data_IF_425810195624
#
_entry.id   IF_425810195624
#
_cell.length_a   1.000
_cell.length_b   1.000
_cell.length_c   1.000
_cell.angle_alpha   90.00
_cell.angle_beta   90.00
_cell.angle_gamma   90.00
#
_symmetry.space_group_name_H-M   'P 1'
#
loop_
_entity.id
_entity.type
_entity.pdbx_description
1 polymer ?
#
# COMPACT_ATOMS: atom_id res chain seq x y z
N UNK A 1 -4.96 -1.30 -16.43
CA UNK A 1 -4.07 -1.61 -15.37
C UNK A 1 -4.78 -2.11 -13.87
N UNK A 2 -5.69 -1.79 -13.54
CA UNK A 2 -6.14 -2.42 -12.38
C UNK A 2 -6.38 -4.36 -12.71
N UNK A 3 -6.66 -4.97 -13.45
CA UNK A 3 -6.30 -6.61 -14.12
C UNK A 3 -4.98 -7.04 -14.28
N UNK A 4 -4.36 -5.97 -14.43
CA UNK A 4 -2.41 -6.27 -14.47
C UNK A 4 -2.18 -6.48 -13.39
N UNK A 5 -2.18 -5.61 -12.56
CA UNK A 5 -1.82 -5.58 -10.83
C UNK A 5 -2.00 -6.78 -10.64
N UNK A 6 -3.95 -7.65 -10.58
CA UNK A 6 -4.20 -8.72 -10.43
C UNK A 6 -3.72 -8.90 -8.69
N UNK A 7 -3.01 -10.06 -8.68
CA UNK A 7 -2.42 -10.62 -7.73
C UNK A 7 -0.85 -10.27 -6.94
N UNK A 8 -1.13 -9.62 -6.22
CA UNK A 8 -0.26 -8.69 -5.60
C UNK A 8 0.60 -8.95 -4.08
N UNK A 9 1.83 -8.86 -3.90
CA UNK A 9 2.27 -8.60 -2.64
C UNK A 9 3.06 -7.39 -2.53
N UNK A 10 3.16 -6.69 -0.82
CA UNK A 10 4.13 -6.17 -0.82
C UNK A 10 5.40 -6.24 -0.10
N UNK A 11 6.25 -5.45 -0.89
CA UNK A 11 7.49 -5.59 -0.60
C UNK A 11 7.98 -4.58 0.75
N UNK A 12 7.35 -4.18 2.02
CA UNK A 12 7.57 -3.65 3.45
C UNK A 12 8.25 -3.83 3.91
N UNK A 13 8.76 -2.50 4.99
CA UNK A 13 9.59 -2.35 5.95
C UNK A 13 10.94 -2.45 5.32
N UNK A 14 11.23 -2.14 3.87
CA UNK A 14 12.28 -2.02 3.13
C UNK A 14 12.67 -0.50 2.99
N UNK A 15 12.04 -0.14 1.91
CA UNK A 15 12.56 1.25 1.71
C UNK A 15 11.26 2.45 2.43
N UNK A 16 10.35 2.04 3.07
CA UNK A 16 9.34 2.13 3.93
C UNK A 16 10.33 2.60 5.71
N UNK A 17 11.30 2.03 5.32
CA UNK A 17 11.66 1.79 7.12
C UNK A 17 12.09 3.18 7.86
N UNK A 18 12.24 3.67 8.96
CA UNK A 18 12.52 4.61 9.50
C UNK A 18 13.65 4.69 10.71
N UNK A 19 14.88 4.28 10.57
CA UNK A 19 15.70 4.39 11.19
C UNK A 19 16.45 6.21 11.52
N UNK A 20 16.12 6.77 12.45
CA UNK A 20 17.27 7.79 12.48
C UNK A 20 18.81 8.42 11.07
N UNK A 21 19.15 7.32 11.20
CA UNK A 21 20.05 7.29 10.09
C UNK A 21 19.87 6.64 9.29
N UNK A 22 18.48 6.01 8.59
CA UNK A 22 18.23 5.39 7.53
C UNK A 22 18.86 6.34 6.08
N UNK A 23 20.20 5.35 4.89
CA UNK A 23 19.83 6.13 4.11
C UNK A 23 19.94 4.99 3.17
N UNK A 24 19.20 3.74 3.26
CA UNK A 24 19.00 2.80 2.96
C UNK A 24 17.84 1.87 2.81
N UNK A 25 17.83 0.90 1.77
CA UNK A 25 16.68 -0.14 2.17
C UNK A 25 16.63 -1.36 3.39
N UNK A 26 17.55 -1.01 4.19
CA UNK A 26 18.06 -2.02 5.09
C UNK A 26 18.13 -1.35 6.71
N UNK A 27 17.28 -0.28 6.93
CA UNK A 27 17.00 0.13 8.15
C UNK A 27 16.59 -0.49 9.11
N UNK A 28 15.76 -1.49 8.63
CA UNK A 28 15.15 -2.56 9.93
C UNK A 28 15.42 -4.20 9.44
N UNK A 29 16.76 -4.32 8.64
CA UNK A 29 17.39 -5.57 8.69
C UNK A 29 16.07 -6.13 7.24
N UNK A 30 15.79 -5.64 6.55
CA UNK A 30 15.06 -6.51 5.63
C UNK A 30 14.91 -5.94 4.18
N UNK A 31 15.91 -5.95 3.86
CA UNK A 31 16.34 -5.19 2.38
C UNK A 31 16.18 -5.97 1.19
N UNK A 32 15.93 -5.20 0.15
CA UNK A 32 15.10 -6.01 -1.42
C UNK A 32 16.28 -6.82 -1.80
N UNK A 33 16.38 -8.08 -1.87
CA UNK A 33 17.13 -9.10 -2.75
C UNK A 33 17.29 -9.17 -3.64
N UNK A 34 17.47 -9.17 -5.03
CA UNK A 34 17.15 -9.36 -6.51
C UNK A 34 16.54 -10.69 -6.79
N UNK A 35 16.87 -11.55 -5.99
CA UNK A 35 16.63 -12.64 -6.03
C UNK A 35 15.10 -12.89 -5.56
N UNK A 36 14.12 -11.88 -4.79
CA UNK A 36 12.98 -12.06 -4.34
C UNK A 36 12.08 -11.43 -5.23
N UNK A 37 12.47 -10.86 -6.66
CA UNK A 37 11.42 -10.58 -7.54
C UNK A 37 11.40 -11.90 -8.06
N UNK A 38 12.29 -12.62 -8.38
CA UNK A 38 12.27 -14.09 -9.33
C UNK A 38 11.11 -14.68 -8.63
N UNK A 39 11.40 -15.19 -7.00
CA UNK A 39 10.84 -15.67 -5.88
C UNK A 39 9.24 -15.26 -6.11
N UNK A 40 8.98 -13.93 -6.56
CA UNK A 40 7.58 -13.67 -6.13
C UNK A 40 7.16 -14.10 -7.39
N UNK A 41 7.51 -13.86 -8.64
CA UNK A 41 7.27 -14.30 -10.07
C UNK A 41 7.17 -15.67 -9.71
N UNK A 42 7.91 -16.41 -9.57
CA UNK A 42 7.77 -18.03 -9.74
C UNK A 42 6.59 -18.55 -8.69
N UNK A 43 6.48 -17.75 -8.00
CA UNK A 43 5.41 -18.19 -6.92
C UNK A 43 3.84 -17.99 -7.72
N UNK A 44 3.90 -16.74 -8.52
CA UNK A 44 2.80 -16.46 -9.46
C UNK A 44 1.95 -15.42 -9.53
N UNK A 45 2.57 -14.39 -9.01
CA UNK A 45 2.50 -13.31 -8.62
C UNK A 45 2.46 -12.28 -9.95
N UNK A 46 1.43 -11.08 -9.92
CA UNK A 46 1.61 -10.21 -11.31
C UNK A 46 1.90 -8.92 -10.76
N UNK A 47 2.30 -8.96 -9.85
CA UNK A 47 2.73 -7.26 -9.15
C UNK A 47 3.29 -7.27 -8.05
N UNK A 48 4.05 -6.13 -7.82
CA UNK A 48 4.59 -5.87 -6.14
C UNK A 48 3.98 -4.63 -6.13
N UNK A 49 3.83 -3.98 -4.65
CA UNK A 49 3.94 -2.51 -4.02
C UNK A 49 4.54 -2.60 -3.56
N UNK A 50 5.84 -1.88 -3.82
CA UNK A 50 7.15 -1.03 -3.67
C UNK A 50 6.50 -0.03 -2.40
N UNK A 51 6.64 0.00 -1.33
CA UNK A 51 6.10 0.93 0.11
C UNK A 51 7.69 1.99 -0.39
N UNK A 52 7.70 3.04 -0.06
CA UNK A 52 8.89 3.89 -0.06
C UNK A 52 8.97 5.56 0.59
N UNK A 53 8.92 5.83 1.78
CA UNK A 53 9.05 6.34 2.39
C UNK A 53 10.14 7.91 1.85
N UNK A 54 9.42 8.48 0.77
CA UNK A 54 10.13 9.40 -0.13
C UNK A 54 10.48 10.79 0.84
N UNK A 55 9.87 11.14 1.84
CA UNK A 55 10.12 12.54 2.74
C UNK A 55 11.38 12.51 3.34
N UNK A 56 11.66 11.26 4.13
CA UNK A 56 12.36 10.98 4.90
C UNK A 56 13.98 10.92 3.98
N UNK A 57 13.87 10.62 3.06
CA UNK A 57 15.01 10.77 1.85
C UNK A 57 15.23 12.03 1.10
N UNK A 58 14.40 12.67 1.73
CA UNK A 58 14.39 14.34 0.93
C UNK A 58 15.06 15.44 1.74
N UNK A 59 15.69 16.27 0.67
CA UNK A 59 16.14 17.29 1.13
C UNK A 59 15.21 18.85 1.10
N UNK A 60 14.38 19.14 2.54
CA UNK A 60 13.52 20.25 2.60
C UNK A 60 13.63 21.78 1.86
N UNK A 61 14.88 21.96 2.05
CA UNK A 61 15.43 23.47 1.47
C UNK A 61 15.10 23.17 0.16
N UNK A 62 15.43 21.72 -0.20
CA UNK A 62 15.72 22.07 -2.36
C UNK A 62 14.07 21.37 -2.60
N UNK A 63 13.62 20.76 -1.91
CA UNK A 63 12.58 19.56 -2.27
C UNK A 63 13.06 18.31 -3.18
N UNK A 64 14.47 18.28 -2.78
CA UNK A 64 14.39 17.04 -3.64
C UNK A 64 14.77 15.29 -3.04
N UNK A 65 14.76 14.60 -3.80
CA UNK A 65 15.21 13.22 -2.83
C UNK A 65 16.68 12.80 -3.19
N UNK A 66 17.09 12.64 -1.92
CA UNK A 66 18.16 11.63 -2.30
C UNK A 66 18.48 11.16 -3.35
N UNK A 67 19.75 11.63 -4.43
CA UNK A 67 19.97 10.92 -5.88
C UNK A 67 20.29 9.26 -5.72
N UNK A 68 20.99 8.81 -4.31
CA UNK A 68 21.20 7.44 -4.37
C UNK A 68 20.13 6.98 -3.57
N UNK A 69 19.57 7.21 -2.96
CA UNK A 69 18.03 6.68 -2.92
C UNK A 69 16.95 6.46 -4.21
N UNK A 70 16.74 7.85 -5.14
CA UNK A 70 16.19 7.68 -5.79
C UNK A 70 16.60 6.41 -7.46
N UNK A 71 17.86 6.33 -7.18
CA UNK A 71 18.46 5.42 -8.38
C UNK A 71 18.62 4.30 -7.59
N UNK A 72 18.26 3.88 -6.44
CA UNK A 72 18.37 2.32 -5.64
C UNK A 72 17.07 2.06 -5.83
N UNK A 73 15.74 2.93 -5.83
CA UNK A 73 14.30 2.42 -6.09
C UNK A 73 13.95 2.40 -7.19
N UNK A 74 14.65 2.81 -8.34
CA UNK A 74 14.58 3.10 -9.72
C UNK A 74 14.93 1.46 -10.07
N UNK A 75 16.23 1.17 -9.39
CA UNK A 75 16.93 -0.25 -9.82
C UNK A 75 15.87 -1.48 -9.23
N UNK A 76 15.38 -1.15 -8.43
CA UNK A 76 14.44 -2.38 -7.92
C UNK A 76 13.50 -2.61 -8.57
N UNK A 77 12.80 -1.36 -9.33
CA UNK A 77 11.34 -1.15 -10.19
C UNK A 77 11.87 -1.97 -11.28
N UNK A 78 13.09 -1.11 -11.87
CA UNK A 78 13.75 -2.32 -13.45
C UNK A 78 13.80 -3.30 -13.32
N UNK A 79 14.23 -4.35 -11.87
CA UNK A 79 14.29 -5.31 -11.44
C UNK A 79 12.95 -6.00 -11.61
N UNK A 80 12.13 -5.71 -10.70
CA UNK A 80 10.55 -6.10 -10.76
C UNK A 80 10.35 -5.95 -12.46
N UNK A 81 10.47 -5.00 -13.00
CA UNK A 81 9.63 -5.22 -14.50
C UNK A 81 10.83 -6.07 -15.37
N UNK A 82 11.91 -6.35 -15.20
CA UNK A 82 12.56 -7.86 -16.31
C UNK A 82 12.22 -8.81 -15.47
N UNK A 83 12.01 -9.16 -14.29
CA UNK A 83 11.10 -10.00 -14.30
C UNK A 83 9.71 -10.26 -14.60
N UNK A 84 8.84 -9.05 -15.29
CA UNK A 84 7.58 -9.37 -15.99
C UNK A 84 6.32 -8.99 -15.01
N UNK A 85 7.10 -8.63 -13.59
CA UNK A 85 5.82 -7.76 -12.36
C UNK A 85 5.63 -6.90 -12.74
N UNK A 86 4.47 -6.14 -12.42
CA UNK A 86 4.12 -4.87 -12.46
C UNK A 86 4.13 -4.17 -11.24
N UNK A 87 4.89 -3.34 -11.25
CA UNK A 87 5.29 -2.48 -10.02
C UNK A 87 3.74 -1.29 -9.66
N UNK A 88 3.78 -1.13 -8.37
CA UNK A 88 2.68 -0.19 -7.99
C UNK A 88 3.45 0.60 -6.47
N UNK A 89 4.24 1.63 -7.29
CA UNK A 89 5.07 2.40 -6.58
C UNK A 89 4.64 3.44 -5.49
N UNK A 90 4.49 3.21 -4.23
CA UNK A 90 3.72 3.70 -3.42
C UNK A 90 4.92 5.02 -2.53
N UNK A 91 3.62 6.02 -2.33
CA UNK A 91 4.44 7.15 -0.90
C UNK A 91 4.25 6.70 0.07
N UNK A 92 5.16 6.02 1.02
CA UNK A 92 4.62 5.76 2.33
C UNK A 92 4.61 6.24 3.33
N UNK A 93 4.14 6.67 4.61
CA UNK A 93 4.19 7.38 5.66
C UNK A 93 4.61 8.76 5.62
N UNK A 94 4.17 9.71 5.34
CA UNK A 94 4.42 10.99 5.39
C UNK A 94 3.81 11.46 6.95
N UNK A 95 4.64 11.31 7.71
CA UNK A 95 4.14 11.62 9.40
C UNK A 95 3.71 12.68 9.53
N UNK A 96 4.65 13.54 8.83
CA UNK A 96 4.11 15.46 9.30
C UNK A 96 3.40 16.04 8.40
N UNK A 97 2.79 15.25 7.19
CA UNK A 97 1.33 15.63 6.93
C UNK A 97 0.17 15.45 7.27
N UNK A 98 0.44 13.72 8.03
CA UNK A 98 -0.85 12.66 8.34
C UNK A 98 -0.75 13.77 9.53
N UNK A 99 -0.08 14.25 10.43
CA UNK A 99 -0.16 14.39 12.15
C UNK A 99 -0.57 16.34 12.35
N UNK A 100 -0.77 16.56 11.08
CA UNK A 100 -0.78 18.06 11.08
C UNK A 100 -2.38 18.05 11.16
N UNK A 101 -2.88 18.44 12.29
CA UNK A 101 -4.17 18.75 12.28
C UNK A 101 -4.63 18.22 14.12
N UNK A 102 -4.07 17.23 14.57
CA UNK A 102 -4.31 17.00 15.77
C UNK A 102 -3.45 16.39 16.58
N UNK A 103 -1.94 15.97 16.00
CA UNK A 103 -1.02 15.29 16.53
C UNK A 103 -0.60 16.21 18.25
N UNK A 104 -0.38 15.20 18.96
CA UNK A 104 0.16 15.64 20.61
C UNK A 104 0.75 16.72 20.62
N UNK A 105 1.69 16.71 19.49
CA UNK A 105 3.05 17.61 19.61
C UNK A 105 3.23 18.96 19.05
N UNK A 106 2.01 19.50 18.57
CA UNK A 106 2.14 20.31 17.56
C UNK A 106 1.14 21.41 18.52
N UNK A 107 1.07 22.76 18.38
CA UNK A 107 0.52 24.05 18.65
C UNK A 107 -0.45 24.24 17.69
N UNK A 108 -2.01 24.23 17.86
CA UNK A 108 -3.27 24.91 16.96
C UNK A 108 -2.76 25.53 16.11
N UNK A 109 -2.10 26.99 15.82
CA UNK A 109 -1.85 28.04 15.46
C UNK A 109 -0.58 27.59 14.53
N UNK A 110 0.28 26.95 14.46
CA UNK A 110 1.13 26.47 13.99
C UNK A 110 0.77 25.50 12.36
N UNK A 111 -0.48 24.95 12.81
CA UNK A 111 -0.43 23.62 11.56
C UNK A 111 -1.20 23.83 10.36
N UNK A 112 -2.05 25.01 9.88
CA UNK A 112 -2.09 25.57 8.74
C UNK A 112 -0.99 25.65 7.80
N UNK A 113 -0.33 26.59 8.53
CA UNK A 113 1.55 27.53 7.94
C UNK A 113 2.27 26.33 7.13
N UNK A 114 2.01 25.45 8.35
CA UNK A 114 3.36 24.20 8.59
C UNK A 114 2.73 23.07 7.51
N UNK A 115 1.16 22.72 7.63
CA UNK A 115 0.81 22.04 6.33
C UNK A 115 0.87 22.22 4.95
N UNK A 116 0.90 23.21 4.37
CA UNK A 116 0.90 23.60 3.08
C UNK A 116 2.30 23.57 2.80
N UNK A 117 3.21 23.85 3.51
CA UNK A 117 4.89 23.52 3.33
C UNK A 117 5.16 22.47 3.14
N UNK A 118 4.05 21.38 4.23
CA UNK A 118 4.50 19.66 3.98
C UNK A 118 3.93 19.64 2.68
N UNK A 119 2.45 20.06 1.99
CA UNK A 119 2.24 19.57 0.95
C UNK A 119 2.71 20.11 -0.51
N UNK A 120 3.31 21.33 -0.01
CA UNK A 120 4.78 21.97 -0.92
C UNK A 120 5.37 20.90 -1.32
N UNK A 121 5.88 20.50 -0.39
CA UNK A 121 7.08 19.37 -0.57
C UNK A 121 6.72 18.13 -0.88
N UNK A 122 6.00 17.45 -0.15
CA UNK A 122 4.71 16.62 -1.24
C UNK A 122 4.69 16.35 -2.71
N UNK A 123 4.02 17.61 -2.87
CA UNK A 123 3.74 17.62 -4.35
C UNK A 123 5.04 17.62 -5.07
N UNK A 124 6.08 18.17 -4.56
CA UNK A 124 7.61 19.03 -5.45
C UNK A 124 8.04 17.69 -5.43
N UNK A 125 8.38 16.51 -4.55
CA UNK A 125 8.48 15.11 -4.66
C UNK A 125 8.05 14.50 -5.04
N UNK A 126 6.89 14.15 -5.36
CA UNK A 126 5.78 13.63 -6.49
C UNK A 126 6.29 14.45 -8.08
N UNK A 127 6.32 15.74 -8.24
CA UNK A 127 6.99 16.45 -9.40
C UNK A 127 8.77 15.36 -10.11
N UNK A 128 9.06 15.08 -9.12
CA UNK A 128 10.40 14.82 -9.25
C UNK A 128 10.39 13.26 -9.61
N UNK A 129 9.76 12.39 -8.76
CA UNK A 129 9.77 10.98 -8.94
C UNK A 129 8.77 10.87 -10.05
N UNK A 130 7.25 11.76 -10.37
CA UNK A 130 6.75 10.65 -11.56
C UNK A 130 7.53 11.39 -12.76
N UNK A 131 8.37 12.63 -12.47
CA UNK A 131 9.30 12.61 -14.10
C UNK A 131 10.71 11.31 -14.42
N UNK A 132 11.29 11.34 -12.94
CA UNK A 132 12.69 10.39 -13.05
C UNK A 132 11.73 8.73 -13.47
N UNK A 133 10.34 8.58 -12.83
CA UNK A 133 10.30 7.15 -13.54
C UNK A 133 9.22 7.24 -14.45
N UNK A 134 9.06 8.17 -15.40
CA UNK A 134 8.25 8.34 -16.86
C UNK A 134 8.98 7.12 -17.56
N UNK A 135 10.48 6.98 -17.34
CA UNK A 135 10.95 6.12 -18.66
C UNK A 135 10.42 4.73 -18.28
N UNK A 136 10.00 4.50 -17.26
CA UNK A 136 8.75 2.53 -17.31
C UNK A 136 7.85 2.80 -18.46
N UNK A 137 7.46 1.73 -18.74
CA UNK A 137 6.27 1.58 -19.55
C UNK A 137 4.75 1.86 -18.50
N UNK A 138 3.53 2.16 -19.11
CA UNK A 138 2.75 2.83 -18.55
C UNK A 138 1.85 1.50 -18.14
N UNK A 139 2.19 0.46 -18.80
CA UNK A 139 1.76 -0.96 -18.48
C UNK A 139 2.30 -1.44 -17.41
N UNK A 140 3.66 -0.61 -17.12
CA UNK A 140 3.88 -1.49 -15.74
C UNK A 140 4.80 -0.74 -14.18
N UNK A 141 3.86 0.29 -14.69
CA UNK A 141 4.23 1.15 -13.30
C UNK A 141 3.35 1.44 -13.51
N UNK A 142 2.57 1.80 -11.66
CA UNK A 142 1.53 2.96 -11.06
C UNK A 142 1.94 3.37 -10.14
N UNK A 143 1.16 4.40 -9.63
CA UNK A 143 1.35 5.17 -8.31
C UNK A 143 0.13 5.25 -7.73
N UNK A 144 0.60 5.19 -6.59
CA UNK A 144 -0.13 4.98 -4.98
C UNK A 144 0.11 6.33 -4.32
N UNK A 145 -0.54 7.49 -4.81
CA UNK A 145 -0.17 8.94 -4.10
C UNK A 145 0.50 9.06 -2.42
N UNK A 146 -0.34 8.29 -1.67
CA UNK A 146 -0.41 8.25 -0.23
C UNK A 146 -1.02 7.58 0.14
N UNK A 147 -0.16 6.66 1.13
CA UNK A 147 -0.47 5.23 1.88
C UNK A 147 -1.17 5.96 3.06
N UNK A 148 -2.35 5.24 3.72
CA UNK A 148 -2.92 4.94 4.99
C UNK A 148 -3.25 7.11 5.26
N UNK A 149 -3.59 7.66 4.49
CA UNK A 149 -4.14 9.25 5.08
C UNK A 149 -4.63 9.22 6.23
N UNK A 150 -4.40 9.76 7.13
CA UNK A 150 -4.83 10.32 8.66
C UNK A 150 -5.06 11.66 8.78
N UNK A 151 -5.23 12.56 7.47
CA UNK A 151 -5.43 13.69 7.80
C UNK A 151 -6.48 14.42 8.11
N UNK A 152 -6.73 14.93 9.46
CA UNK A 152 -8.12 14.62 10.12
C UNK A 152 -9.66 15.84 9.02
N UNK A 153 -9.17 16.31 8.16
CA UNK A 153 -10.33 17.09 7.59
C UNK A 153 -9.98 16.89 6.09
N UNK A 154 -11.56 16.54 5.72
CA UNK A 154 -11.68 15.55 4.41
C UNK A 154 -11.41 16.84 3.50
N UNK A 155 -11.56 17.77 3.49
CA UNK A 155 -10.91 18.86 2.58
C UNK A 155 -9.56 19.26 2.05
N UNK A 156 -9.16 18.91 3.28
CA UNK A 156 -7.43 18.99 3.76
C UNK A 156 -6.91 17.58 2.52
N UNK A 157 -7.50 16.39 3.03
CA UNK A 157 -7.12 15.42 2.32
C UNK A 157 -7.28 15.78 0.84
N UNK A 158 -8.33 15.72 0.61
CA UNK A 158 -8.56 15.86 -1.38
C UNK A 158 -7.78 16.92 -1.71
N UNK A 159 -7.04 18.49 -1.22
CA UNK A 159 -6.34 19.20 -1.15
C UNK A 159 -5.08 18.76 -1.60
N UNK A 160 -4.62 18.04 -0.60
CA UNK A 160 -3.12 17.05 -1.39
C UNK A 160 -3.31 16.28 -2.11
N UNK A 161 -4.23 15.67 -2.14
CA UNK A 161 -4.04 13.98 -2.94
C UNK A 161 -4.82 14.69 -4.81
N UNK A 162 -5.34 15.36 -4.50
CA UNK A 162 -5.50 16.63 -5.93
C UNK A 162 -4.09 17.21 -6.53
N UNK A 163 -3.96 17.54 -5.24
CA UNK A 163 -2.62 18.85 -5.70
C UNK A 163 -1.08 18.02 -6.37
N UNK A 164 -1.00 16.44 -5.59
CA UNK A 164 -0.49 15.72 -6.33
C UNK A 164 -0.31 14.82 -7.32
N UNK A 165 -2.02 14.69 -7.65
CA UNK A 165 -2.15 14.06 -8.84
C UNK A 165 -2.14 14.68 -9.76
N UNK A 166 -2.09 16.43 -9.69
CA UNK A 166 -2.45 17.37 -10.92
C UNK A 166 -0.59 16.78 -11.30
N UNK A 167 0.42 17.31 -10.35
CA UNK A 167 1.84 17.45 -10.51
C UNK A 167 2.42 15.66 -11.20
N UNK A 168 1.84 14.93 -10.82
CA UNK A 168 2.07 13.29 -11.57
C UNK A 168 1.98 13.60 -12.77
N UNK A 169 -0.24 13.87 -13.37
CA UNK A 169 -0.03 13.60 -14.18
C UNK A 169 0.31 14.71 -15.18
N UNK A 170 1.00 16.00 -14.76
CA UNK A 170 1.51 16.87 -15.92
C UNK A 170 2.81 15.92 -16.16
N UNK A 171 3.41 15.33 -15.06
CA UNK A 171 4.89 14.65 -15.31
C UNK A 171 5.21 13.46 -16.12
N UNK A 172 3.92 12.52 -16.07
CA UNK A 172 3.64 11.10 -16.32
C UNK A 172 1.61 10.80 -17.10
N UNK A 173 1.82 11.32 -17.97
CA UNK A 173 0.34 11.55 -18.62
C UNK A 173 -0.12 10.27 -18.44
N UNK A 174 0.60 9.00 -18.57
CA UNK A 174 -0.19 8.03 -19.27
C UNK A 174 -0.13 6.49 -17.77
N UNK A 175 0.39 7.15 -16.72
CA UNK A 175 0.28 6.52 -16.36
C UNK A 175 -0.67 6.46 -14.89
N UNK A 176 -1.20 4.98 -14.21
CA UNK A 176 -2.27 4.73 -13.44
C UNK A 176 -2.08 5.46 -12.41
N UNK A 177 -2.86 6.38 -11.56
CA UNK A 177 -2.65 7.11 -10.17
C UNK A 177 -3.67 6.10 -9.11
N UNK A 178 -3.33 5.74 -8.09
CA UNK A 178 -4.25 5.17 -6.91
C UNK A 178 -4.39 5.98 -6.32
N UNK A 179 -5.72 6.22 -5.58
CA UNK A 179 -6.16 7.19 -4.39
C UNK A 179 -6.62 6.25 -3.61
N UNK A 180 -5.69 6.73 -2.31
CA UNK A 180 -6.12 5.82 -0.83
C UNK A 180 -7.23 6.62 0.09
N UNK A 181 -8.18 6.26 0.50
CA UNK A 181 -9.20 7.28 1.18
C UNK A 181 -8.31 7.93 2.61
N UNK A 182 -9.15 8.67 3.17
CA UNK A 182 -9.01 9.06 4.85
C UNK A 182 -9.16 8.14 5.50
N UNK A 183 -8.68 7.61 6.93
CA UNK A 183 -8.46 6.92 7.97
C UNK A 183 -8.20 5.94 7.90
N UNK A 184 -6.55 5.93 7.61
CA UNK A 184 -6.08 4.30 6.92
C UNK A 184 -6.75 3.89 6.27
N UNK A 185 -6.55 4.47 4.67
CA UNK A 185 -7.22 4.15 3.76
C UNK A 185 -8.29 2.87 3.42
N UNK A 186 -9.18 3.24 4.95
CA UNK A 186 -10.92 2.20 4.49
C UNK A 186 -11.66 2.91 3.76
N UNK A 187 -11.90 1.79 3.40
CA UNK A 187 -12.80 1.59 1.95
C UNK A 187 -13.60 2.37 2.29
N UNK A 188 -14.44 2.32 3.07
CA UNK A 188 -16.10 2.97 3.89
C UNK A 188 -15.97 4.41 4.07
N UNK A 189 -14.49 4.66 4.04
CA UNK A 189 -14.56 6.72 3.61
C UNK A 189 -14.46 7.02 2.27
N UNK A 190 -14.51 6.20 1.42
CA UNK A 190 -15.00 7.02 -0.19
C UNK A 190 -15.64 7.83 -0.29
N UNK A 191 -16.88 8.00 -0.04
CA UNK A 191 -17.38 9.04 -0.06
C UNK A 191 -16.73 10.55 0.33
N UNK A 192 -15.43 10.90 1.15
CA UNK A 192 -15.06 11.97 1.62
C UNK A 192 -14.03 12.18 0.08
N UNK A 193 -13.69 11.19 -0.50
CA UNK A 193 -12.64 11.55 -2.13
C UNK A 193 -13.45 12.21 -2.96
N UNK A 194 -12.73 13.33 -3.62
CA UNK A 194 -13.19 13.79 -4.76
C UNK A 194 -12.04 13.19 -5.73
N UNK A 195 -12.69 11.79 -6.83
CA UNK A 195 -11.77 11.59 -7.97
C UNK A 195 -11.91 12.31 -8.99
N UNK A 196 -11.00 12.39 -9.69
CA UNK A 196 -11.08 13.29 -10.76
C UNK A 196 -11.58 12.40 -11.98
N UNK A 197 -12.31 13.11 -12.73
CA UNK A 197 -12.96 12.48 -14.04
C UNK A 197 -11.95 12.13 -15.17
N UNK A 198 -11.06 11.08 -14.33
CA UNK A 198 -9.84 10.46 -15.16
C UNK A 198 -10.25 9.09 -15.16
N UNK A 199 -10.31 8.01 -16.45
CA UNK A 199 -10.53 7.10 -17.09
C UNK A 199 -8.93 6.38 -16.31
N UNK A 200 -8.30 6.56 -16.24
CA UNK A 200 -7.13 6.04 -15.48
C UNK A 200 -6.26 6.45 -14.14
N UNK A 201 -7.20 6.03 -13.54
CA UNK A 201 -7.19 5.78 -12.21
C UNK A 201 -7.88 4.47 -11.37
N UNK A 202 -7.20 4.29 -10.14
CA UNK A 202 -7.60 3.18 -9.45
C UNK A 202 -8.25 3.94 -7.75
N UNK A 203 -9.14 3.29 -7.46
CA UNK A 203 -9.72 3.73 -5.81
C UNK A 203 -8.72 2.47 -5.04
N UNK A 204 -7.98 2.34 -4.24
CA UNK A 204 -7.23 1.63 -2.93
C UNK A 204 -8.22 1.68 -1.61
N UNK A 205 -8.04 0.87 -1.08
CA UNK A 205 -8.46 0.71 0.53
C UNK A 205 -8.12 -0.76 0.95
N UNK A 206 -7.21 -0.49 2.90
CA UNK A 206 -6.94 -1.71 3.17
C UNK A 206 -7.57 -2.56 4.00
N UNK A 207 -7.63 -3.76 4.12
CA UNK A 207 -8.42 -4.75 4.76
C UNK A 207 -7.81 -5.21 5.98
N UNK A 208 -8.24 -5.38 6.80
CA UNK A 208 -7.64 -5.84 8.22
C UNK A 208 -8.80 -6.42 9.36
N UNK A 209 -9.88 -6.47 8.62
CA UNK A 209 -11.20 -6.68 9.26
C UNK A 209 -11.31 -8.56 9.44
N UNK A 210 -11.70 -8.73 10.76
CA UNK A 210 -11.89 -8.03 11.95
C UNK A 210 -9.81 -7.97 12.74
N UNK A 211 -9.94 -6.51 13.15
CA UNK A 211 -8.42 -5.89 13.42
C UNK A 211 -8.55 -6.92 14.70
N UNK A 212 -9.48 -7.44 15.38
CA UNK A 212 -8.73 -8.32 16.41
C UNK A 212 -8.42 -9.80 16.46
N UNK A 213 -8.48 -10.04 14.87
CA UNK A 213 -7.90 -11.32 14.26
C UNK A 213 -6.44 -11.25 13.35
N UNK A 214 -6.66 -10.18 12.92
CA UNK A 214 -5.68 -9.77 12.38
C UNK A 214 -4.51 -9.28 12.92
N UNK A 215 -4.54 -8.66 13.95
CA UNK A 215 -3.46 -7.56 14.57
C UNK A 215 -3.30 -8.52 16.00
N UNK A 216 -3.16 -9.86 16.20
CA UNK A 216 -3.01 -10.55 17.23
C UNK A 216 -1.78 -10.16 17.56
N UNK A 217 -1.07 -9.93 18.74
CA UNK A 217 0.04 -9.89 19.44
C UNK A 217 1.13 -8.60 18.85
N UNK A 218 0.22 -7.74 17.62
CA UNK A 218 0.65 -6.61 16.97
C UNK A 218 0.12 -5.32 17.98
N UNK A 219 -1.09 -5.40 18.05
CA UNK A 219 -1.96 -4.22 18.86
C UNK A 219 -3.28 -4.97 19.34
N UNK A 220 -3.66 -6.05 19.15
CA UNK A 220 -4.65 -6.75 19.88
C UNK A 220 -4.37 -8.01 21.02
N UNK A 221 -4.96 -8.38 21.93
CA UNK A 221 -5.23 -9.36 22.03
C UNK A 221 -4.38 -10.85 21.89
N UNK A 222 -4.06 -12.15 22.16
CA UNK A 222 -3.99 -13.24 21.53
C UNK A 222 -5.07 -14.15 22.03
N UNK A 223 -5.62 -14.20 20.98
CA UNK A 223 -6.89 -15.20 21.12
C UNK A 223 -6.62 -16.16 20.27
N UNK A 224 -6.23 -16.49 19.12
CA UNK A 224 -5.84 -17.67 18.65
C UNK A 224 -6.68 -17.69 17.74
N UNK A 225 -7.06 -19.06 16.97
CA UNK A 225 -8.29 -19.14 16.22
C UNK A 225 -9.80 -19.00 16.72
N UNK A 226 -10.13 -18.62 17.93
CA UNK A 226 -10.87 -18.07 18.66
C UNK A 226 -11.89 -17.07 17.86
N UNK A 227 -10.48 -16.16 17.37
CA UNK A 227 -11.20 -15.09 17.09
C UNK A 227 -11.18 -14.54 15.68
N UNK A 228 -11.22 -15.34 15.43
CA UNK A 228 -11.66 -16.06 13.54
C UNK A 228 -12.68 -15.48 13.16
N UNK A 229 -13.16 -14.38 12.30
CA UNK A 229 -14.36 -14.11 11.48
C UNK A 229 -13.84 -13.47 10.05
N UNK A 230 -14.37 -13.55 9.10
CA UNK A 230 -14.22 -12.96 7.70
C UNK A 230 -15.81 -12.39 6.94
N UNK A 231 -15.65 -11.51 7.01
CA UNK A 231 -16.62 -10.89 6.66
C UNK A 231 -16.40 -9.92 5.33
N UNK A 232 -15.69 -9.61 4.42
CA UNK A 232 -15.24 -9.37 3.31
C UNK A 232 -16.24 -10.07 1.95
N UNK A 233 -16.91 -10.95 2.32
CA UNK A 233 -17.91 -10.91 1.16
C UNK A 233 -18.78 -10.17 0.77
N UNK A 234 -19.39 -9.38 2.08
CA UNK A 234 -20.11 -8.61 2.50
C UNK A 234 -19.75 -7.33 1.97
N UNK A 235 -18.52 -6.88 2.65
CA UNK A 235 -18.24 -5.91 2.93
C UNK A 235 -17.72 -4.88 1.58
N UNK A 236 -16.61 -6.26 0.92
CA UNK A 236 -16.71 -5.57 -0.73
C UNK A 236 -17.69 -5.16 -1.54
N UNK A 237 -18.43 -6.36 -1.27
CA UNK A 237 -19.98 -6.23 -1.92
C UNK A 237 -20.88 -4.73 -1.48
N UNK A 238 -20.57 -4.31 -0.52
CA UNK A 238 -21.02 -2.80 -0.43
C UNK A 238 -20.23 -1.41 -0.63
N UNK A 239 -18.94 -2.26 -0.42
CA UNK A 239 -17.58 -0.88 -1.43
C UNK A 239 -17.91 -0.55 -2.54
N UNK A 240 -18.03 -1.80 -3.48
CA UNK A 240 -18.29 -1.73 -5.03
C UNK A 240 -19.45 -1.07 -5.57
N UNK A 241 -20.74 -1.20 -4.27
CA UNK A 241 -22.07 -0.85 -4.75
C UNK A 241 -21.73 0.65 -4.54
N UNK A 242 -21.35 0.71 -3.10
CA UNK A 242 -20.99 2.54 -3.03
C UNK A 242 -19.71 3.23 -4.15
N UNK A 243 -18.81 2.89 -4.81
CA UNK A 243 -18.30 3.12 -6.01
C UNK A 243 -19.22 3.70 -6.94
N UNK A 244 -19.91 2.47 -7.77
CA UNK A 244 -21.04 2.84 -8.50
C UNK A 244 -21.69 3.88 -8.30
N UNK A 245 -22.18 4.22 -7.12
CA UNK A 245 -23.55 5.14 -6.60
C UNK A 245 -22.55 6.66 -6.83
N UNK A 246 -21.42 6.64 -6.49
CA UNK A 246 -20.63 7.63 -5.96
C UNK A 246 -20.18 8.05 -7.36
N UNK A 247 -19.36 7.62 -8.10
CA UNK A 247 -18.51 8.02 -9.51
C UNK A 247 -19.10 7.03 -10.73
N UNK A 248 -20.48 7.46 -11.03
CA UNK A 248 -20.92 6.77 -12.30
C UNK A 248 -19.89 6.55 -13.59
N UNK A 249 -19.59 8.22 -13.77
CA UNK A 249 -18.85 8.72 -15.06
C UNK A 249 -17.21 7.91 -14.56
N UNK A 250 -16.64 7.92 -13.84
CA UNK A 250 -15.50 6.93 -13.56
C UNK A 250 -15.16 5.52 -13.90
N UNK A 251 -16.65 4.84 -13.41
CA UNK A 251 -16.15 3.16 -13.54
C UNK A 251 -16.66 3.12 -15.14
N UNK A 252 -17.35 3.76 -16.38
CA UNK A 252 -17.07 3.26 -17.60
C UNK A 252 -17.23 1.46 -17.76
N UNK A 253 -17.10 0.97 -16.30
CA UNK A 253 -17.84 -0.62 -16.10
C UNK A 253 -19.05 -0.68 -15.00
N UNK A 254 -19.16 -1.70 -14.81
CA UNK A 254 -19.95 -2.18 -13.93
C UNK A 254 -19.66 -1.93 -12.09
N UNK A 255 -17.87 -1.52 -12.15
CA UNK A 255 -17.61 -0.56 -10.95
C UNK A 255 -16.34 0.12 -11.04
N UNK A 256 -16.29 1.17 -10.25
CA UNK A 256 -14.86 1.56 -10.25
C UNK A 256 -13.92 0.65 -10.50
N UNK A 257 -12.53 0.81 -10.71
CA UNK A 257 -11.41 0.10 -10.43
C UNK A 257 -10.97 0.20 -8.86
N UNK A 258 -10.49 -0.75 -8.39
CA UNK A 258 -10.36 -0.56 -6.95
C UNK A 258 -9.61 -2.14 -6.75
N UNK A 259 -8.36 -1.70 -5.76
CA UNK A 259 -7.59 -2.40 -5.44
C UNK A 259 -7.52 -2.80 -3.69
N UNK A 260 -6.82 -3.53 -2.99
CA UNK A 260 -7.00 -3.72 -1.80
C UNK A 260 -5.71 -3.89 -1.62
N UNK A 261 -4.76 -2.56 -1.09
CA UNK A 261 -3.62 -2.22 -1.18
C UNK A 261 -3.04 -2.94 -0.16
N UNK A 262 -3.49 -3.31 1.09
CA UNK A 262 -2.87 -3.85 1.73
C UNK A 262 -4.05 -4.89 2.94
N UNK A 263 -3.75 -6.37 2.90
CA UNK A 263 -4.22 -6.78 3.75
C UNK A 263 -3.58 -7.96 4.23
N UNK A 264 -3.77 -8.36 5.86
CA UNK A 264 -2.50 -9.77 6.22
C UNK A 264 -2.97 -10.11 7.97
N UNK A 265 -2.06 -10.83 7.95
CA UNK A 265 -2.62 -11.47 9.40
C UNK A 265 -1.46 -11.49 10.34
N UNK A 266 -0.95 -11.21 11.46
CA UNK A 266 -0.17 -11.36 12.26
C UNK A 266 0.27 -12.31 12.76
N UNK A 267 1.50 -12.94 13.10
CA UNK A 267 1.63 -13.80 14.19
C UNK A 267 2.53 -14.81 13.97
N UNK A 268 3.11 -14.78 12.85
CA UNK A 268 4.16 -15.61 12.10
C UNK A 268 5.59 -15.97 13.09
N UNK A 269 6.12 -14.20 13.45
CA UNK A 269 7.23 -14.24 14.03
C UNK A 269 6.52 -13.84 15.31
N UNK A 270 5.55 -14.31 15.85
CA UNK A 270 4.86 -13.69 17.21
C UNK A 270 5.96 -13.74 18.14
N UNK A 271 6.63 -13.15 18.95
CA UNK A 271 7.24 -13.85 19.91
C UNK A 271 6.16 -12.70 21.66
N UNK A 272 4.64 -12.24 21.05
CA UNK A 272 3.65 -11.79 21.82
C UNK A 272 3.11 -13.07 22.18
N UNK A 273 2.95 -13.51 21.72
CA UNK A 273 1.50 -14.56 21.26
C UNK A 273 2.32 -16.01 21.21
N UNK A 274 3.11 -16.30 21.05
CA UNK A 274 3.58 -17.97 21.09
C UNK A 274 2.68 -18.78 20.63
N UNK A 275 2.49 -19.85 21.37
CA UNK A 275 1.13 -20.71 21.15
C UNK A 275 -0.43 -20.79 20.62
N UNK A 276 -0.49 -19.20 21.67
CA UNK A 276 -1.88 -18.74 21.29
C UNK A 276 -1.85 -17.16 19.88
N UNK A 277 -0.76 -17.61 19.23
CA UNK A 277 -0.98 -16.77 17.61
C UNK A 277 -2.02 -18.01 16.90
N UNK A 278 -2.83 -17.07 15.84
CA UNK A 278 -3.51 -17.90 14.80
C UNK A 278 -2.69 -18.64 14.17
N UNK A 279 -3.27 -19.74 14.20
CA UNK A 279 -2.54 -21.26 13.24
C UNK A 279 -2.58 -20.54 11.89
N UNK A 280 -1.24 -21.39 11.27
CA UNK A 280 -1.33 -20.82 9.98
C UNK A 280 -2.34 -21.23 9.01
N UNK A 281 -3.26 -22.42 9.28
CA UNK A 281 -4.51 -23.04 8.76
C UNK A 281 -5.23 -21.52 8.73
N UNK A 282 -5.88 -20.87 9.71
CA UNK A 282 -6.28 -19.57 9.81
C UNK A 282 -6.05 -18.59 9.19
N UNK A 283 -4.65 -18.69 8.83
CA UNK A 283 -4.23 -17.30 8.14
C UNK A 283 -4.45 -17.85 6.92
N UNK A 284 -4.14 -18.62 6.20
CA UNK A 284 -4.12 -18.91 5.11
C UNK A 284 -6.31 -19.52 4.83
N UNK A 285 -6.91 -19.29 4.93
CA UNK A 285 -7.95 -19.36 4.93
C UNK A 285 -8.27 -18.00 5.06
N UNK A 286 -8.50 -17.14 6.18
CA UNK A 286 -8.58 -15.92 6.13
C UNK A 286 -7.88 -15.26 4.76
N UNK A 287 -6.90 -15.22 4.71
CA UNK A 287 -6.38 -14.53 3.17
C UNK A 287 -7.21 -15.32 1.97
N UNK A 288 -7.16 -16.36 1.52
CA UNK A 288 -8.26 -17.47 0.43
C UNK A 288 -9.53 -16.34 0.66
N UNK A 289 -10.24 -16.35 1.73
CA UNK A 289 -11.82 -15.84 1.56
C UNK A 289 -11.75 -14.12 1.32
N UNK A 290 -10.78 -13.49 1.63
CA UNK A 290 -10.64 -12.25 1.56
C UNK A 290 -10.08 -12.13 0.15
N UNK A 291 -9.64 -12.67 -0.65
CA UNK A 291 -9.04 -12.65 -2.52
C UNK A 291 -10.50 -13.01 -2.86
N UNK A 292 -10.95 -14.37 -2.84
CA UNK A 292 -12.01 -14.65 -3.05
C UNK A 292 -13.23 -13.55 -3.47
N UNK A 293 -13.71 -13.17 -2.21
CA UNK A 293 -14.01 -11.83 -2.22
C UNK A 293 -13.86 -10.46 -2.87
N UNK A 294 -12.60 -10.00 -3.20
CA UNK A 294 -11.93 -9.13 -3.90
C UNK A 294 -12.18 -9.43 -5.78
N UNK A 295 -11.56 -10.80 -5.85
CA UNK A 295 -11.97 -11.20 -7.22
C UNK A 295 -13.48 -11.14 -7.58
N UNK A 296 -14.70 -11.52 -6.60
CA UNK A 296 -15.61 -11.26 -7.21
C UNK A 296 -16.58 -9.93 -7.16
N UNK A 297 -15.46 -8.58 -6.93
CA UNK A 297 -15.56 -7.09 -7.63
C UNK A 297 -14.28 -6.88 -8.50
N UNK A 298 -14.11 -7.60 -9.31
CA UNK A 298 -12.81 -7.36 -9.74
C UNK A 298 -11.75 -6.29 -9.24
N UNK A 299 -11.11 -6.42 -8.16
CA UNK A 299 -10.40 -5.57 -7.42
C UNK A 299 -9.08 -6.08 -7.58
N UNK A 300 -7.80 -5.63 -7.69
CA UNK A 300 -6.70 -6.12 -7.60
C UNK A 300 -6.20 -6.06 -5.92
N UNK A 301 -5.05 -6.97 -5.50
CA UNK A 301 -4.57 -6.45 -4.09
C UNK A 301 -3.38 -7.18 -4.07
N UNK A 302 -2.86 -6.78 -3.12
CA UNK A 302 -1.57 -7.03 -2.21
C UNK A 302 -1.34 -7.12 -1.12
N UNK A 303 -1.20 -8.30 -0.72
CA UNK A 303 -0.62 -9.08 0.57
C UNK A 303 0.03 -8.15 1.34
N UNK A 304 -0.19 -7.98 2.54
CA UNK A 304 1.36 -7.17 3.87
C UNK A 304 1.75 -8.20 4.53
N UNK A 305 2.50 -8.87 4.27
CA UNK A 305 3.67 -9.05 2.98
C UNK A 305 4.86 -9.91 3.24
N UNK A 306 5.72 -9.63 1.63
CA UNK A 306 6.52 -10.72 1.34
C UNK A 306 7.43 -11.33 2.61
N UNK A 307 8.69 -10.69 2.92
CA UNK A 307 9.44 -10.52 4.00
C UNK A 307 9.20 -9.84 5.68
N UNK A 308 9.78 -10.69 6.53
CA UNK A 308 9.58 -9.90 8.25
C UNK A 308 9.18 -8.30 7.89
N UNK A 309 7.92 -8.25 7.69
CA UNK A 309 6.97 -7.48 8.24
C UNK A 309 6.27 -6.96 9.24
N UNK A 310 6.78 -7.43 10.51
CA UNK A 310 6.11 -7.46 11.62
C UNK A 310 5.02 -8.58 11.81
N UNK A 311 5.27 -9.98 11.39
CA UNK A 311 4.68 -10.94 12.01
C UNK A 311 3.88 -11.22 10.95
N UNK A 312 2.99 -10.40 9.77
CA UNK A 312 2.87 -10.41 8.91
C UNK A 312 3.36 -11.33 7.41
N UNK A 313 4.64 -11.62 7.11
CA UNK A 313 5.27 -12.27 5.92
C UNK A 313 4.57 -13.57 5.64
N UNK A 314 4.98 -13.54 4.71
CA UNK A 314 4.23 -14.93 3.80
C UNK A 314 5.61 -16.03 3.56
N UNK A 315 6.68 -15.15 3.68
CA UNK A 315 8.20 -15.99 3.03
C UNK A 315 9.36 -15.80 4.63
N UNK A 316 9.33 -17.08 4.24
CA UNK A 316 10.96 -16.98 5.64
C UNK A 316 11.90 -16.86 4.52
N UNK A 317 12.44 -15.77 4.42
CA UNK A 317 13.67 -15.63 3.70
C UNK A 317 14.81 -16.09 3.78
N UNK A 318 15.04 -16.40 5.37
CA UNK A 318 16.38 -16.95 6.37
C UNK A 318 16.14 -18.60 5.83
N UNK A 319 14.93 -19.37 5.76
CA UNK A 319 14.52 -20.58 5.75
C UNK A 319 14.31 -20.73 4.32
N UNK A 320 14.35 -19.53 2.99
CA UNK A 320 14.24 -19.65 1.99
C UNK A 320 12.75 -21.06 1.43
N UNK A 321 11.72 -20.75 2.24
CA UNK A 321 10.47 -20.90 1.98
C UNK A 321 9.24 -20.31 2.41
N UNK A 322 7.95 -20.47 1.89
CA UNK A 322 7.45 -19.63 1.90
C UNK A 322 6.59 -20.82 2.97
N UNK A 323 5.80 -19.63 4.17
CA UNK A 323 4.84 -20.56 5.19
C UNK A 323 4.15 -21.27 5.05
N UNK A 324 3.20 -21.90 5.81
CA UNK A 324 2.56 -23.05 5.40
C UNK A 324 1.41 -22.71 4.78
N UNK A 325 0.61 -23.02 3.95
CA UNK A 325 -0.59 -22.39 3.14
C UNK A 325 -0.10 -21.74 2.11
N UNK A 326 0.78 -21.09 2.41
CA UNK A 326 1.61 -19.65 1.09
C UNK A 326 2.21 -20.19 0.01
N UNK A 327 2.49 -20.04 -0.97
CA UNK A 327 1.53 -18.42 -1.70
C UNK A 327 0.40 -19.16 -1.88
N UNK A 328 0.07 -20.42 -1.70
CA UNK A 328 -0.81 -21.06 -2.34
C UNK A 328 -2.52 -20.70 -2.21
N UNK A 329 -2.91 -19.84 -0.97
CA UNK A 329 -3.72 -19.08 -0.74
C UNK A 329 -3.95 -17.85 -1.25
N UNK A 330 -2.93 -16.94 -1.54
CA UNK A 330 -2.62 -15.70 -2.13
C UNK A 330 -2.98 -15.83 -3.76
N UNK A 331 -2.57 -17.36 -4.25
CA UNK A 331 -2.25 -17.16 -5.88
C UNK A 331 -3.45 -17.95 -6.78
N UNK A 332 -3.84 -18.87 -5.60
CA UNK A 332 -5.26 -19.82 -5.97
C UNK A 332 -5.59 -20.28 -5.01
N UNK A 333 -6.98 -19.34 -4.34
CA UNK A 333 -7.45 -19.23 -3.46
C UNK A 333 -8.71 -20.70 -3.28
N UNK A 334 -8.69 -21.41 -2.53
CA UNK A 334 -9.77 -22.64 -2.98
C UNK A 334 -11.07 -22.50 -1.82
#
# INVERSE_FOLDING_TARGET
MNARLGKGINLGNSWDSDGKNCKDDNCWSNPIDDEDFKIIKDAGFNSIRLPVRWQRYSNYETHTVDPEILAGVKEDVRLAIDQGLVVLLDFHHYVELNTLGGGAHRKKADTLELFEKEKQHFVALWTQIATEFEVFPDSMLAYDILNEPTIPNKDLVNDVLLSAYTAIRAASPGKTIMFESYNAAKFAQLPILTLPADGNIIYSGHYYEPYTFSHQGHSTDCLGDAAYANNAVSDFMGYAKLGMQLYPDVSGTDFIPMNVGEFGISGRTNWQCGEDAPSDEAKAKWASETIKAAQKYNMSYHYWGFTYVGGFEAYDRKGKVWYPGFPQALIDPQ
#
